data_IF_964819031241
#
_entry.id   IF_964819031241
#
_cell.length_a   1.000
_cell.length_b   1.000
_cell.length_c   1.000
_cell.angle_alpha   90.00
_cell.angle_beta   90.00
_cell.angle_gamma   90.00
#
_symmetry.space_group_name_H-M   'P 1'
#
loop_
_entity.id
_entity.type
_entity.pdbx_description
1 polymer ?
#
# COMPACT_ATOMS: atom_id res chain seq x y z
N UNK A 1 5.18 -7.51 7.33
CA UNK A 1 5.29 -9.57 7.21
C UNK A 1 4.08 -9.05 5.45
N UNK A 2 3.10 -8.63 5.86
CA UNK A 2 1.53 -9.27 4.60
C UNK A 2 2.15 -8.07 3.34
N UNK A 3 2.75 -7.20 3.21
CA UNK A 3 3.54 -6.01 2.25
C UNK A 3 4.46 -6.53 1.29
N UNK A 4 5.48 -7.74 2.37
CA UNK A 4 6.72 -8.13 1.63
C UNK A 4 6.20 -9.95 1.17
N UNK A 5 5.12 -10.55 1.39
CA UNK A 5 4.79 -11.69 1.64
C UNK A 5 5.55 -12.37 2.31
N UNK A 6 6.00 -11.87 3.36
CA UNK A 6 6.62 -12.78 4.65
C UNK A 6 5.52 -13.53 5.70
N UNK A 7 5.97 -14.90 5.56
CA UNK A 7 5.20 -15.30 6.44
C UNK A 7 5.19 -14.98 7.99
N UNK A 8 3.78 -14.83 8.87
CA UNK A 8 4.16 -14.16 10.06
C UNK A 8 2.71 -14.96 11.30
N UNK A 9 3.37 -14.96 12.29
CA UNK A 9 2.50 -16.13 12.91
C UNK A 9 2.82 -14.67 14.55
N UNK A 10 1.48 -13.91 14.96
CA UNK A 10 1.57 -13.35 16.13
C UNK A 10 0.99 -13.73 17.26
N UNK A 11 1.45 -13.36 18.47
CA UNK A 11 1.09 -13.72 19.40
C UNK A 11 1.72 -15.23 20.36
N UNK A 12 2.63 -15.29 19.19
CA UNK A 12 3.56 -16.36 19.54
C UNK A 12 4.41 -15.87 20.90
N UNK A 13 4.46 -16.62 21.91
CA UNK A 13 5.21 -16.56 23.32
C UNK A 13 6.83 -17.08 22.89
N UNK A 14 7.45 -16.25 22.46
CA UNK A 14 8.91 -16.23 22.03
C UNK A 14 9.93 -17.11 23.49
N UNK A 15 9.32 -16.93 24.75
CA UNK A 15 10.25 -17.72 25.68
C UNK A 15 10.44 -19.03 26.14
N UNK A 16 9.28 -19.73 25.02
CA UNK A 16 9.34 -20.96 24.34
C UNK A 16 10.14 -21.56 23.55
N UNK A 17 10.87 -20.85 22.82
CA UNK A 17 11.89 -21.38 22.25
C UNK A 17 13.24 -20.84 23.39
N UNK A 18 14.47 -22.30 23.02
CA UNK A 18 15.77 -21.81 24.19
C UNK A 18 16.09 -20.98 22.97
N UNK A 19 17.29 -20.25 23.73
CA UNK A 19 17.93 -19.17 23.46
C UNK A 19 19.06 -19.85 22.71
N UNK A 20 19.61 -21.02 23.25
CA UNK A 20 20.32 -21.77 22.05
C UNK A 20 19.51 -22.65 20.63
N UNK A 21 18.59 -22.33 20.45
CA UNK A 21 17.65 -23.14 19.22
C UNK A 21 18.80 -22.83 18.11
N UNK A 22 19.46 -23.42 17.61
CA UNK A 22 20.15 -23.59 16.44
C UNK A 22 19.54 -24.42 14.90
N UNK A 23 17.90 -24.22 15.07
CA UNK A 23 17.39 -25.71 13.91
C UNK A 23 16.13 -25.04 13.50
N UNK A 24 16.12 -25.61 12.21
CA UNK A 24 15.20 -24.92 11.06
C UNK A 24 13.43 -25.06 11.78
N UNK A 25 13.25 -23.94 11.16
CA UNK A 25 11.71 -23.66 11.53
C UNK A 25 10.97 -23.00 10.13
N UNK A 26 9.95 -23.97 10.21
CA UNK A 26 8.46 -23.86 9.96
C UNK A 26 7.41 -23.19 10.29
N UNK A 27 7.63 -22.12 9.44
CA UNK A 27 6.04 -20.89 9.63
C UNK A 27 5.10 -20.95 8.95
N UNK A 28 4.15 -21.43 9.20
CA UNK A 28 2.68 -21.54 8.20
C UNK A 28 1.56 -19.96 9.03
N UNK A 29 1.66 -18.98 7.62
CA UNK A 29 0.83 -17.58 8.02
C UNK A 29 -0.79 -17.88 8.14
N UNK A 30 -0.81 -18.98 7.61
CA UNK A 30 -2.32 -19.30 7.11
C UNK A 30 -3.00 -19.82 8.11
N UNK A 31 -2.56 -20.97 8.78
CA UNK A 31 -2.88 -21.57 10.10
C UNK A 31 -2.25 -21.21 11.55
N UNK A 32 -1.03 -20.35 11.33
CA UNK A 32 -0.21 -19.64 12.90
C UNK A 32 0.41 -21.00 13.46
N UNK A 33 0.29 -22.07 12.80
CA UNK A 33 0.95 -23.12 13.05
C UNK A 33 2.69 -22.67 12.92
N UNK A 34 3.54 -22.97 14.00
CA UNK A 34 4.96 -22.95 14.05
C UNK A 34 5.31 -24.22 14.48
N UNK A 35 6.13 -24.92 13.42
CA UNK A 35 7.31 -25.96 14.10
C UNK A 35 8.74 -25.57 14.25
N UNK A 36 8.76 -26.14 15.25
CA UNK A 36 10.54 -26.05 15.13
C UNK A 36 11.49 -27.24 15.71
N UNK A 37 11.85 -26.97 14.62
CA UNK A 37 12.96 -28.62 13.96
C UNK A 37 11.81 -29.54 13.54
N UNK A 38 11.49 -29.26 12.24
CA UNK A 38 10.23 -30.12 11.57
C UNK A 38 10.92 -31.22 11.14
N UNK A 39 10.04 -31.93 10.89
CA UNK A 39 10.34 -33.75 10.25
C UNK A 39 10.31 -33.66 9.39
N UNK A 40 11.03 -34.41 8.07
CA UNK A 40 10.91 -34.20 6.97
C UNK A 40 9.99 -34.53 5.84
N UNK A 41 8.39 -34.98 7.10
CA UNK A 41 7.15 -34.88 6.97
C UNK A 41 6.14 -33.98 6.31
N UNK A 42 6.74 -32.90 7.28
CA UNK A 42 6.21 -31.64 7.50
C UNK A 42 7.02 -30.67 6.18
N UNK A 43 8.56 -30.54 6.03
CA UNK A 43 9.08 -30.49 5.27
C UNK A 43 8.38 -30.60 3.64
N UNK A 44 8.19 -32.02 3.06
CA UNK A 44 7.33 -32.15 2.33
C UNK A 44 6.08 -31.98 1.97
N UNK A 45 5.15 -31.40 2.94
CA UNK A 45 3.96 -31.27 2.88
C UNK A 45 4.33 -29.41 2.59
N UNK A 46 5.09 -28.97 3.10
CA UNK A 46 5.22 -27.64 2.90
C UNK A 46 5.42 -27.26 1.21
N UNK A 47 6.82 -28.14 1.31
CA UNK A 47 7.26 -28.05 -0.31
C UNK A 47 6.10 -28.31 -1.47
N UNK A 48 5.01 -29.22 -1.39
CA UNK A 48 4.17 -29.33 -2.46
C UNK A 48 3.45 -28.17 -2.41
N UNK A 49 2.70 -27.89 -1.24
CA UNK A 49 2.16 -26.32 -0.78
C UNK A 49 2.58 -25.57 -2.18
N UNK A 50 3.75 -25.58 -1.73
CA UNK A 50 4.50 -24.12 -2.63
C UNK A 50 4.70 -24.47 -4.07
N UNK A 51 4.77 -25.87 -4.07
CA UNK A 51 4.77 -26.41 -5.64
C UNK A 51 3.49 -26.17 -6.08
N UNK A 52 2.55 -26.47 -5.87
CA UNK A 52 0.93 -26.28 -5.90
C UNK A 52 0.54 -24.79 -6.56
N UNK A 53 0.78 -23.63 -5.34
CA UNK A 53 1.05 -22.59 -5.78
C UNK A 53 1.23 -22.10 -6.73
N UNK A 54 2.69 -22.40 -6.76
CA UNK A 54 3.59 -21.78 -8.01
C UNK A 54 3.16 -22.29 -9.70
N UNK A 55 2.88 -23.98 -9.16
CA UNK A 55 1.58 -23.91 -10.77
C UNK A 55 0.83 -23.46 -11.11
N UNK A 56 0.24 -23.12 -9.91
CA UNK A 56 -1.66 -22.50 -10.09
C UNK A 56 -0.76 -20.58 -10.78
N UNK A 57 0.65 -20.40 -10.36
CA UNK A 57 0.53 -19.22 -10.52
C UNK A 57 1.30 -19.19 -12.16
N UNK A 58 1.55 -20.19 -12.59
CA UNK A 58 2.42 -20.55 -13.77
C UNK A 58 1.04 -20.56 -15.03
N UNK A 59 -0.02 -21.42 -14.11
CA UNK A 59 -1.02 -21.48 -14.87
C UNK A 59 -2.39 -20.53 -15.25
N UNK A 60 -2.01 -19.58 -14.93
CA UNK A 60 -2.87 -17.94 -14.90
C UNK A 60 -2.55 -17.65 -16.15
N UNK A 61 -3.50 -17.68 -16.98
CA UNK A 61 -3.63 -16.99 -17.99
C UNK A 61 -4.65 -15.54 -18.50
N UNK A 62 -3.98 -14.64 -18.64
CA UNK A 62 -4.88 -13.28 -18.98
C UNK A 62 -6.02 -13.58 -20.02
N UNK A 63 -5.89 -14.58 -20.83
CA UNK A 63 -7.01 -14.31 -21.71
C UNK A 63 -8.17 -14.76 -21.01
N UNK A 64 -7.75 -15.46 -20.09
CA UNK A 64 -9.11 -16.09 -19.30
C UNK A 64 -9.93 -15.46 -18.79
N UNK A 65 -9.44 -14.11 -18.07
CA UNK A 65 -9.58 -12.20 -17.21
C UNK A 65 -10.44 -11.80 -18.39
N UNK A 66 -9.70 -11.54 -19.79
CA UNK A 66 -10.61 -10.68 -20.88
C UNK A 66 -11.44 -10.93 -21.16
N UNK A 67 -12.02 -12.32 -20.93
CA UNK A 67 -13.12 -13.05 -21.80
C UNK A 67 -14.17 -13.24 -20.35
N UNK A 68 -13.91 -12.21 -19.18
CA UNK A 68 -14.92 -12.12 -18.27
C UNK A 68 -15.32 -10.76 -18.25
N UNK A 69 -14.43 -9.34 -19.08
CA UNK A 69 -14.62 -8.10 -18.93
C UNK A 69 -14.01 -7.47 -17.95
N UNK A 70 -13.52 -7.86 -16.93
CA UNK A 70 -12.94 -7.51 -15.71
C UNK A 70 -11.54 -7.13 -15.92
N UNK A 71 -11.34 -5.81 -15.67
CA UNK A 71 -10.02 -5.42 -15.56
C UNK A 71 -9.30 -5.53 -13.86
N UNK A 72 -8.23 -6.02 -14.45
CA UNK A 72 -7.45 -6.31 -12.81
C UNK A 72 -6.10 -4.96 -13.06
N UNK A 73 -6.53 -4.25 -12.03
CA UNK A 73 -5.34 -3.70 -11.00
C UNK A 73 -4.41 -3.41 -9.96
N UNK A 74 -3.48 -3.22 -9.85
CA UNK A 74 -2.44 -3.13 -8.74
C UNK A 74 -3.05 -2.43 -7.69
N UNK A 75 -2.88 -2.90 -6.40
CA UNK A 75 -3.10 -1.96 -5.11
C UNK A 75 -1.72 -1.91 -4.69
N UNK A 76 -0.96 -0.51 -4.43
CA UNK A 76 0.62 -0.34 -4.37
C UNK A 76 0.52 0.85 -3.16
N UNK A 77 1.28 0.51 -2.28
CA UNK A 77 1.57 1.68 -1.21
C UNK A 77 2.72 2.21 -1.11
N UNK A 78 4.08 1.67 -1.47
CA UNK A 78 5.48 2.04 -1.37
C UNK A 78 6.39 1.83 -2.66
N UNK A 79 7.26 2.51 -2.80
CA UNK A 79 8.48 2.02 -3.74
C UNK A 79 8.84 0.78 -3.79
N UNK A 80 8.81 -0.13 -2.60
CA UNK A 80 9.60 -1.10 -2.65
C UNK A 80 8.79 -1.84 -3.18
N UNK A 81 7.00 -1.74 -3.22
CA UNK A 81 5.96 -2.56 -4.09
C UNK A 81 5.80 -2.34 -5.33
N UNK A 82 6.24 -1.14 -5.85
CA UNK A 82 6.76 -0.44 -7.09
C UNK A 82 7.22 -1.39 -7.94
N UNK A 83 8.69 -1.12 -7.08
CA UNK A 83 9.64 -1.72 -7.90
C UNK A 83 9.67 -3.61 -7.61
N UNK A 84 9.43 -3.97 -6.48
CA UNK A 84 8.40 -5.40 -6.26
C UNK A 84 8.17 -5.74 -7.39
N UNK A 85 6.87 -5.11 -7.89
CA UNK A 85 5.78 -5.52 -8.87
C UNK A 85 5.98 -6.02 -10.28
N UNK A 86 6.10 -7.71 -10.53
CA UNK A 86 6.13 -8.14 -11.73
C UNK A 86 5.30 -9.14 -12.81
N UNK A 87 4.18 -8.32 -12.27
CA UNK A 87 3.31 -8.60 -13.62
C UNK A 87 2.92 -8.24 -14.59
N UNK A 88 3.63 -8.18 -15.87
CA UNK A 88 3.41 -7.34 -17.06
C UNK A 88 2.14 -7.32 -17.33
N UNK A 89 1.33 -7.80 -17.17
CA UNK A 89 -0.61 -8.10 -17.48
C UNK A 89 -0.94 -6.92 -16.74
N UNK A 90 -0.65 -6.83 -15.66
CA UNK A 90 -1.92 -5.76 -15.15
C UNK A 90 -0.80 -4.41 -15.34
N UNK A 91 -1.64 -3.49 -16.09
CA UNK A 91 -1.02 -2.10 -16.75
C UNK A 91 -1.60 -1.08 -16.18
N UNK A 92 -2.57 -1.23 -15.09
CA UNK A 92 -3.02 -0.39 -13.91
C UNK A 92 -2.92 -0.15 -12.65
N UNK A 93 -2.85 0.75 -11.90
CA UNK A 93 -2.86 1.00 -11.00
C UNK A 93 -4.68 1.44 -10.08
N UNK A 94 -5.54 0.60 -9.17
CA UNK A 94 -6.45 0.80 -8.81
C UNK A 94 -6.80 1.43 -7.53
N UNK A 95 -5.54 1.30 -6.41
CA UNK A 95 -5.39 2.20 -5.61
C UNK A 95 -3.68 2.11 -5.46
N UNK A 96 -3.36 4.02 -5.54
CA UNK A 96 -1.96 4.16 -4.97
C UNK A 96 -2.39 4.54 -3.50
N UNK A 97 -1.67 3.91 -2.15
CA UNK A 97 -1.92 4.42 -1.27
C UNK A 97 -0.72 4.92 -0.73
N UNK A 98 -0.98 6.78 -0.92
CA UNK A 98 -0.44 7.71 -0.73
C UNK A 98 0.66 7.52 0.57
N UNK A 99 -0.55 7.35 1.81
CA UNK A 99 -0.11 7.36 3.27
C UNK A 99 1.07 6.78 3.34
N UNK A 100 1.81 5.79 2.39
CA UNK A 100 3.05 5.40 3.11
C UNK A 100 4.50 5.68 2.50
N UNK A 101 3.92 6.52 2.03
CA UNK A 101 5.35 7.90 1.25
C UNK A 101 5.50 8.40 3.14
N UNK A 102 4.94 8.63 4.18
CA UNK A 102 4.88 10.00 5.26
C UNK A 102 4.94 8.84 6.50
N UNK A 103 4.68 7.53 6.07
CA UNK A 103 4.86 6.60 7.13
C UNK A 103 6.41 6.28 7.13
N UNK A 104 6.54 5.70 8.69
CA UNK A 104 8.12 5.29 8.71
C UNK A 104 9.36 5.93 8.81
N UNK A 105 8.66 7.47 8.55
CA UNK A 105 10.13 8.44 8.67
C UNK A 105 9.94 9.39 9.53
N UNK A 106 11.13 10.24 9.75
CA UNK A 106 11.15 11.43 10.83
C UNK A 106 10.82 12.32 10.48
N UNK A 107 11.12 12.46 8.84
CA UNK A 107 10.19 13.76 8.13
C UNK A 107 9.43 14.13 7.57
N UNK A 108 8.43 14.43 6.98
CA UNK A 108 7.54 15.26 6.19
C UNK A 108 8.69 14.61 4.61
N UNK A 109 7.95 13.80 3.28
CA UNK A 109 8.93 13.73 2.14
C UNK A 109 8.87 15.10 1.61
N UNK A 110 9.90 15.58 0.75
CA UNK A 110 10.15 16.67 0.08
C UNK A 110 9.27 16.76 -1.50
N UNK A 111 8.83 17.91 -1.62
CA UNK A 111 8.07 18.09 -2.56
C UNK A 111 8.57 17.34 -4.09
N UNK A 112 10.20 17.32 -4.36
CA UNK A 112 11.10 16.62 -5.12
C UNK A 112 10.79 15.08 -5.04
N UNK A 113 11.68 14.27 -3.96
CA UNK A 113 10.81 12.88 -3.51
C UNK A 113 9.33 12.75 -3.58
N UNK A 114 8.65 13.21 -3.62
CA UNK A 114 7.49 12.52 -3.84
C UNK A 114 7.07 12.64 -5.50
N UNK A 115 8.00 14.05 -5.84
CA UNK A 115 7.51 13.54 -7.30
C UNK A 115 8.28 12.59 -8.36
N UNK A 116 9.80 12.19 -7.68
CA UNK A 116 10.71 10.86 -7.98
C UNK A 116 8.95 9.59 -7.71
N UNK A 117 8.71 9.30 -6.75
CA UNK A 117 8.08 8.02 -6.65
C UNK A 117 6.68 8.46 -7.61
N UNK A 118 6.08 9.25 -7.96
CA UNK A 118 4.87 9.39 -9.03
C UNK A 118 5.32 9.09 -10.53
N UNK A 119 6.59 9.41 -10.90
CA UNK A 119 7.55 9.09 -11.76
C UNK A 119 8.04 7.84 -11.75
N UNK A 120 8.33 6.73 -10.89
CA UNK A 120 8.48 5.64 -11.01
C UNK A 120 7.16 4.69 -10.99
N UNK A 121 5.73 5.46 -10.50
CA UNK A 121 4.38 4.59 -10.86
C UNK A 121 4.43 4.95 -12.36
N UNK A 122 4.71 5.94 -12.83
CA UNK A 122 4.28 6.93 -14.34
C UNK A 122 4.96 5.23 -14.97
N UNK A 123 6.44 4.98 -14.72
CA UNK A 123 7.28 4.23 -15.59
C UNK A 123 6.60 3.33 -15.70
N UNK A 124 6.62 2.28 -14.21
CA UNK A 124 5.87 0.83 -14.33
C UNK A 124 4.44 0.48 -14.70
N UNK A 125 3.70 1.13 -14.68
CA UNK A 125 2.04 1.38 -15.12
C UNK A 125 1.32 2.25 -16.00
N UNK A 126 1.68 1.56 -17.40
CA UNK A 126 1.39 2.65 -18.94
C UNK A 126 -0.49 3.40 -18.64
N UNK A 127 -1.31 2.71 -18.04
CA UNK A 127 -2.75 2.72 -18.03
C UNK A 127 -2.98 4.01 -16.96
N UNK A 128 -4.13 4.09 -16.33
CA UNK A 128 -4.65 4.87 -15.32
C UNK A 128 -4.15 4.30 -14.06
N UNK A 129 -3.70 5.36 -13.18
CA UNK A 129 -3.26 5.47 -11.60
C UNK A 129 -4.79 6.03 -11.25
N UNK A 130 -5.12 5.39 -10.03
CA UNK A 130 -5.66 5.80 -9.50
C UNK A 130 -5.09 6.18 -7.68
N UNK A 131 -4.76 7.42 -7.88
CA UNK A 131 -3.83 8.21 -6.99
C UNK A 131 -4.64 8.70 -5.23
N UNK A 132 -4.74 7.69 -4.20
CA UNK A 132 -5.50 8.40 -3.56
C UNK A 132 -4.12 9.57 -2.46
N UNK A 133 -4.74 10.60 -2.06
CA UNK A 133 -4.97 11.29 -1.12
C UNK A 133 -4.31 10.89 0.17
N UNK A 134 -3.54 11.95 0.92
CA UNK A 134 -3.11 11.35 2.16
C UNK A 134 -3.83 10.62 2.98
N UNK A 135 -4.46 9.11 3.30
CA UNK A 135 -5.64 8.88 4.60
C UNK A 135 -4.51 8.41 6.14
N UNK A 136 -4.04 9.69 6.64
CA UNK A 136 -3.85 9.62 7.81
C UNK A 136 -4.57 10.15 8.65
N UNK A 137 -4.31 9.45 9.90
CA UNK A 137 -5.67 9.59 11.21
C UNK A 137 -4.88 9.14 12.08
N UNK A 138 -5.29 9.67 13.46
CA UNK A 138 -5.02 9.31 14.93
C UNK A 138 -4.99 7.52 15.54
N UNK A 139 -5.02 6.88 14.29
CA UNK A 139 -5.17 5.71 14.63
C UNK A 139 -3.12 4.97 13.57
N UNK A 140 -2.61 6.13 13.10
CA UNK A 140 -1.21 5.88 12.53
C UNK A 140 -0.33 7.18 12.91
N UNK A 141 0.52 6.16 13.84
CA UNK A 141 1.59 7.14 14.57
C UNK A 141 2.77 7.78 13.78
N UNK A 142 2.51 9.04 13.12
CA UNK A 142 3.59 10.04 12.05
C UNK A 142 3.77 10.97 13.03
N UNK A 143 5.44 10.83 13.43
CA UNK A 143 5.75 11.62 14.61
C UNK A 143 5.45 13.74 14.55
N UNK A 144 6.08 14.06 12.97
CA UNK A 144 6.11 15.14 12.59
C UNK A 144 5.15 15.72 12.24
N UNK A 145 3.43 14.72 11.68
CA UNK A 145 2.04 15.46 11.82
C UNK A 145 1.43 15.44 12.85
N UNK A 146 1.07 16.76 13.22
CA UNK A 146 -0.10 17.33 14.21
C UNK A 146 -0.96 16.22 14.39
N UNK A 147 -1.06 15.03 14.12
CA UNK A 147 -2.46 14.36 14.22
C UNK A 147 -2.97 14.63 15.94
N UNK A 148 -4.51 14.84 15.85
CA UNK A 148 -5.04 14.83 17.24
C UNK A 148 -5.38 12.92 17.61
N UNK A 149 -5.33 13.14 19.13
CA UNK A 149 -5.61 11.83 19.70
C UNK A 149 -7.04 11.68 20.07
N UNK A 150 -7.43 10.87 19.38
CA UNK A 150 -9.25 10.81 19.41
C UNK A 150 -9.43 9.45 20.09
N UNK A 151 -10.87 9.16 20.43
CA UNK A 151 -10.76 8.09 20.89
C UNK A 151 -11.27 7.21 19.71
N UNK A 152 -12.03 7.22 18.80
CA UNK A 152 -12.67 6.93 17.70
C UNK A 152 -11.93 7.30 15.87
N UNK A 153 -10.44 7.50 15.96
CA UNK A 153 -9.68 7.72 15.04
C UNK A 153 -10.44 7.71 13.35
N UNK A 154 -11.13 6.75 12.62
CA UNK A 154 -11.76 6.63 11.82
C UNK A 154 -13.14 7.79 11.77
N UNK A 155 -13.43 7.84 12.75
CA UNK A 155 -14.60 9.08 12.92
C UNK A 155 -13.98 10.48 13.07
N UNK A 156 -13.20 10.82 13.35
CA UNK A 156 -12.65 12.00 13.54
C UNK A 156 -11.75 12.67 12.84
N UNK A 157 -10.80 13.45 12.77
CA UNK A 157 -10.03 14.28 11.69
C UNK A 157 -8.81 13.16 10.86
N UNK A 158 -9.20 12.71 9.72
CA UNK A 158 -8.64 11.88 8.76
C UNK A 158 -8.86 11.91 7.36
N UNK A 159 -8.35 11.32 6.68
CA UNK A 159 -7.93 11.01 4.95
C UNK A 159 -7.96 13.44 4.48
N UNK A 160 -9.62 13.22 4.01
CA UNK A 160 -9.83 14.21 3.49
C UNK A 160 -9.76 15.76 4.52
N UNK A 161 -10.55 15.05 5.46
CA UNK A 161 -10.47 16.43 6.33
C UNK A 161 -9.67 17.01 7.30
N UNK A 162 -8.32 15.67 7.38
CA UNK A 162 -6.90 16.31 7.91
C UNK A 162 -6.39 16.66 6.61
N UNK A 163 -6.59 16.71 5.40
CA UNK A 163 -6.15 17.15 4.46
C UNK A 163 -6.34 18.40 4.13
N UNK A 164 -7.55 18.94 4.03
CA UNK A 164 -8.73 20.45 4.34
C UNK A 164 -8.12 21.43 5.52
N UNK A 165 -7.37 20.80 7.10
CA UNK A 165 -7.50 21.53 8.32
C UNK A 165 -5.89 22.09 7.63
N UNK A 166 -4.90 20.69 7.01
CA UNK A 166 -3.51 21.34 6.69
C UNK A 166 -3.33 21.13 5.62
N UNK A 167 -3.91 22.60 4.72
CA UNK A 167 -3.88 22.93 3.59
C UNK A 167 -2.30 22.83 2.81
N UNK A 168 -1.89 23.54 3.43
CA UNK A 168 0.08 23.35 2.85
C UNK A 168 0.27 22.38 2.26
N UNK A 169 0.22 21.17 3.46
CA UNK A 169 0.48 19.57 3.26
C UNK A 169 -0.15 19.12 1.94
N UNK A 170 -1.45 19.71 1.71
CA UNK A 170 -2.50 18.58 1.28
C UNK A 170 -2.04 19.56 -0.39
N UNK A 171 -1.79 21.20 -0.41
CA UNK A 171 -1.22 21.33 -1.77
C UNK A 171 0.13 20.78 -2.55
N UNK A 172 1.00 21.10 -1.44
CA UNK A 172 2.21 20.44 -1.86
C UNK A 172 1.94 18.95 -2.60
N UNK A 173 1.10 17.69 -2.12
CA UNK A 173 0.84 16.69 -2.49
C UNK A 173 0.06 16.92 -3.72
N UNK A 174 -0.81 17.46 -4.02
CA UNK A 174 -1.30 18.20 -5.62
C UNK A 174 -0.32 18.31 -6.38
N UNK A 175 0.45 19.50 -6.21
CA UNK A 175 1.83 19.58 -6.54
C UNK A 175 2.68 18.78 -6.98
N UNK A 176 2.60 17.62 -6.45
CA UNK A 176 3.93 16.86 -6.62
C UNK A 176 3.31 15.96 -7.67
N UNK A 177 1.54 15.79 -7.70
CA UNK A 177 1.06 14.65 -8.53
C UNK A 177 0.95 15.91 -9.98
N UNK A 178 0.74 17.04 -10.01
CA UNK A 178 0.72 17.99 -10.90
C UNK A 178 1.50 18.33 -11.74
N UNK A 179 2.94 17.85 -11.37
CA UNK A 179 4.46 18.01 -11.45
C UNK A 179 5.16 16.55 -12.24
N UNK A 180 4.71 16.02 -11.69
CA UNK A 180 4.86 15.01 -12.10
C UNK A 180 4.65 14.33 -13.82
N UNK A 181 4.93 13.27 -14.26
CA UNK A 181 4.75 12.42 -15.90
C UNK A 181 3.40 11.78 -15.69
N UNK A 182 2.64 11.80 -14.06
CA UNK A 182 1.43 10.95 -14.02
C UNK A 182 0.09 11.46 -14.58
N UNK A 183 0.02 13.05 -14.60
CA UNK A 183 -0.06 14.00 -15.41
C UNK A 183 -1.53 13.60 -15.99
N UNK A 184 -0.98 12.86 -17.33
CA UNK A 184 -1.95 12.06 -18.49
C UNK A 184 -3.02 11.22 -18.30
N UNK A 185 -2.85 10.11 -16.48
CA UNK A 185 -3.24 8.88 -16.45
C UNK A 185 -3.73 8.88 -14.96
N UNK A 186 -3.27 10.17 -14.27
CA UNK A 186 -4.25 10.13 -12.78
C UNK A 186 -5.41 10.34 -12.89
N UNK A 187 -5.94 9.60 -11.65
CA UNK A 187 -7.23 9.64 -11.01
C UNK A 187 -7.38 9.90 -9.84
N UNK A 188 -7.18 11.49 -9.42
CA UNK A 188 -7.52 11.99 -7.96
C UNK A 188 -8.53 11.13 -6.75
N UNK A 189 -8.29 10.24 -6.20
CA UNK A 189 -9.27 9.84 -4.94
C UNK A 189 -9.28 10.21 -3.63
N UNK A 190 -9.92 10.71 -3.28
CA UNK A 190 -10.51 12.32 -1.69
C UNK A 190 -10.79 10.73 -0.69
N UNK A 191 -9.77 10.17 -0.14
CA UNK A 191 -10.39 9.21 1.20
C UNK A 191 -11.58 10.09 2.27
N UNK A 192 -12.00 8.97 2.79
CA UNK A 192 -13.34 9.37 3.90
C UNK A 192 -13.80 10.34 3.87
N UNK A 193 -14.49 10.90 2.54
CA UNK A 193 -15.53 11.85 2.09
C UNK A 193 -16.61 11.59 3.04
N UNK A 194 -17.21 12.90 3.78
CA UNK A 194 -18.62 12.33 4.67
C UNK A 194 -19.80 13.14 3.92
N UNK A 195 -19.04 14.38 3.43
CA UNK A 195 -20.29 15.29 3.10
C UNK A 195 -19.88 15.95 2.06
N UNK A 196 -20.72 16.91 1.30
CA UNK A 196 -20.65 17.44 0.03
C UNK A 196 -19.41 18.30 -0.13
N UNK A 197 -19.21 19.05 1.06
CA UNK A 197 -18.50 20.43 1.40
C UNK A 197 -16.79 19.52 1.08
N UNK A 198 -16.42 18.12 1.66
CA UNK A 198 -15.68 17.64 1.92
C UNK A 198 -14.77 17.85 0.13
N UNK A 199 -15.72 16.81 -0.74
CA UNK A 199 -15.25 17.61 -2.11
C UNK A 199 -14.79 18.69 -2.70
N UNK A 200 -16.56 19.61 -2.92
CA UNK A 200 -16.30 20.84 -3.16
C UNK A 200 -14.91 21.22 -2.92
N UNK A 201 -14.21 21.37 -1.45
CA UNK A 201 -13.37 22.38 -1.10
C UNK A 201 -11.90 21.39 -1.17
N UNK A 202 -11.73 20.20 -1.37
CA UNK A 202 -10.63 19.45 -2.12
C UNK A 202 -10.49 19.54 -3.28
N UNK A 203 -11.92 19.61 -4.58
CA UNK A 203 -11.78 19.82 -5.91
C UNK A 203 -11.44 21.07 -6.39
N UNK A 204 -11.69 21.97 -5.35
CA UNK A 204 -11.42 23.50 -5.61
C UNK A 204 -9.88 23.83 -5.20
N UNK A 205 -9.27 22.89 -4.14
CA UNK A 205 -7.40 23.09 -4.15
C UNK A 205 -7.18 22.43 -5.76
N UNK A 206 -7.41 21.25 -6.04
CA UNK A 206 -6.98 20.43 -6.98
C UNK A 206 -7.04 21.46 -8.51
N UNK A 207 -7.97 22.13 -8.36
CA UNK A 207 -8.60 23.01 -9.29
C UNK A 207 -7.40 24.22 -9.48
N UNK A 208 -7.31 25.14 -8.09
CA UNK A 208 -6.70 25.64 -8.25
C UNK A 208 -4.96 26.10 -8.17
N UNK A 209 -4.63 24.39 -7.91
CA UNK A 209 -3.23 24.20 -8.38
C UNK A 209 -2.70 23.43 -9.78
N UNK A 210 -4.07 23.54 -10.64
CA UNK A 210 -3.91 23.42 -12.24
C UNK A 210 -4.03 24.27 -12.82
N UNK A 211 -3.90 25.82 -12.57
CA UNK A 211 -3.73 27.10 -13.33
C UNK A 211 -2.38 27.33 -13.60
#
# INVERSE_FOLDING_TARGET
AKNLGIPCVINFDITKIDSDFNKSVVLDGDTGEIFLDPTSDVLKKVEEGLNKINKLRESYNQDSIKDLGIELRANIGSSEEINAFNDDHIKSVGLFRSEFVYIDRSSKPTLKEQIEINNELNTKFSNTIVFRTLDIGGDKQVPYLNLPKEENPFLGVRGIRYSLDEKDLFREQIISILSSDLIDKVKIMFPMVSILDDFLDAKKIVTDESK
#
